data_IF_287055482835
#
_entry.id   IF_287055482835
#
_cell.length_a   1.000
_cell.length_b   1.000
_cell.length_c   1.000
_cell.angle_alpha   90.00
_cell.angle_beta   90.00
_cell.angle_gamma   90.00
#
_symmetry.space_group_name_H-M   'P 1'
#
loop_
_entity.id
_entity.type
_entity.pdbx_description
1 polymer ?
#
# COMPACT_ATOMS: atom_id res chain seq x y z
N UNK A 1 -16.17 17.53 7.85
CA UNK A 1 -15.34 18.71 7.31
C UNK A 1 -15.15 19.53 8.37
N UNK A 2 -14.05 19.64 8.71
CA UNK A 2 -13.70 21.07 9.99
C UNK A 2 -13.70 20.41 11.58
N UNK A 3 -12.55 19.32 11.54
CA UNK A 3 -12.69 18.90 13.01
C UNK A 3 -11.34 19.09 13.51
N UNK A 4 -9.98 19.70 12.48
CA UNK A 4 -8.95 19.38 12.45
C UNK A 4 -7.74 20.46 12.33
N UNK A 5 -8.10 21.49 12.01
CA UNK A 5 -8.06 23.05 12.58
C UNK A 5 -7.99 23.59 14.07
N UNK A 6 -7.56 22.80 14.81
CA UNK A 6 -6.67 23.30 15.85
C UNK A 6 -5.13 24.16 15.54
N UNK A 7 -4.43 24.39 16.59
CA UNK A 7 -3.22 24.35 16.76
C UNK A 7 -2.52 23.42 16.34
N UNK A 8 -1.77 22.98 15.03
CA UNK A 8 -0.66 21.97 15.03
C UNK A 8 -0.19 21.69 16.19
N UNK A 9 -0.59 21.19 16.86
CA UNK A 9 0.35 20.88 18.11
C UNK A 9 1.65 19.73 17.53
N UNK A 10 2.93 19.69 18.06
CA UNK A 10 3.61 18.51 17.64
C UNK A 10 3.01 16.97 18.44
N UNK A 11 2.93 16.08 17.68
CA UNK A 11 2.46 14.66 18.40
C UNK A 11 3.61 14.33 19.68
N UNK A 12 2.91 13.68 20.95
CA UNK A 12 4.18 12.97 22.15
C UNK A 12 4.79 11.80 21.77
N UNK A 13 3.99 11.10 20.48
CA UNK A 13 5.14 10.24 19.67
C UNK A 13 6.50 10.22 18.99
N UNK A 14 6.34 11.66 18.72
CA UNK A 14 7.47 11.93 17.48
C UNK A 14 8.71 12.05 18.28
N UNK A 15 9.37 12.41 19.73
CA UNK A 15 10.52 12.59 20.29
C UNK A 15 10.56 11.12 20.62
N UNK A 16 10.01 10.34 21.34
CA UNK A 16 10.30 8.69 21.53
C UNK A 16 10.51 7.95 20.73
N UNK A 17 9.93 7.86 19.23
CA UNK A 17 10.27 7.60 18.10
C UNK A 17 11.68 7.94 17.29
N UNK A 18 11.80 9.17 17.38
CA UNK A 18 13.09 10.03 16.72
C UNK A 18 14.26 9.59 17.78
N UNK A 19 13.84 9.39 19.02
CA UNK A 19 15.21 9.03 19.70
C UNK A 19 15.41 7.32 19.33
N UNK A 20 14.70 6.57 19.62
CA UNK A 20 14.28 5.19 18.96
C UNK A 20 15.15 4.67 17.57
N UNK A 21 15.09 5.40 16.38
CA UNK A 21 15.41 5.46 15.59
C UNK A 21 17.17 6.24 15.27
N UNK A 22 17.13 7.06 16.09
CA UNK A 22 18.63 7.40 15.95
C UNK A 22 19.60 6.76 17.12
N UNK A 23 19.04 6.13 18.16
CA UNK A 23 19.75 5.07 18.88
C UNK A 23 20.26 3.79 18.37
N UNK A 24 19.09 3.11 17.42
CA UNK A 24 18.67 2.05 16.60
C UNK A 24 20.05 2.06 15.63
N UNK A 25 20.47 3.28 15.11
CA UNK A 25 21.57 3.66 13.45
C UNK A 25 22.63 3.03 13.62
N UNK A 26 22.42 2.37 14.72
CA UNK A 26 24.11 1.37 14.76
C UNK A 26 24.28 0.15 13.88
N UNK A 27 22.31 -0.32 13.69
CA UNK A 27 21.78 -1.28 12.53
C UNK A 27 22.31 -1.37 11.51
N UNK A 28 22.46 -0.11 10.72
CA UNK A 28 22.91 0.56 9.50
C UNK A 28 24.01 0.11 9.16
N UNK A 29 25.12 0.18 10.23
CA UNK A 29 26.86 0.37 9.63
C UNK A 29 27.00 -1.15 9.64
N UNK A 30 25.97 -2.45 9.72
CA UNK A 30 26.41 -3.91 9.23
C UNK A 30 26.36 -3.69 7.63
N UNK A 31 25.87 -2.62 6.81
CA UNK A 31 25.03 -2.79 5.06
C UNK A 31 26.71 -2.55 4.52
N UNK A 32 26.59 -3.22 3.34
CA UNK A 32 27.91 -3.84 2.59
C UNK A 32 27.56 -2.96 1.24
N UNK A 33 25.96 -2.88 0.69
CA UNK A 33 25.65 -2.50 -0.49
C UNK A 33 24.70 -1.88 -0.43
N UNK A 34 23.65 -1.24 -1.17
CA UNK A 34 22.67 -0.03 -1.40
C UNK A 34 21.29 -0.80 -0.84
N UNK A 35 20.90 -2.15 -1.23
CA UNK A 35 19.97 -3.02 -0.83
C UNK A 35 19.69 -3.21 0.85
N UNK A 36 21.07 -3.21 1.11
CA UNK A 36 21.60 -4.36 2.35
C UNK A 36 20.86 -2.72 3.30
N UNK A 37 21.57 -1.41 3.25
CA UNK A 37 21.13 -0.19 3.95
C UNK A 37 19.57 -0.03 3.82
N UNK A 38 19.06 -0.02 2.55
CA UNK A 38 17.87 0.59 2.19
C UNK A 38 16.96 -0.19 2.97
N UNK A 39 16.96 -1.92 3.05
CA UNK A 39 16.48 -2.88 4.01
C UNK A 39 16.44 -2.59 5.33
N UNK A 40 17.41 -2.19 6.07
CA UNK A 40 18.08 -2.05 7.61
C UNK A 40 17.34 -0.80 7.65
N UNK A 41 17.12 0.52 6.98
CA UNK A 41 16.57 1.67 7.12
C UNK A 41 15.08 1.45 7.31
N UNK A 42 14.26 0.47 5.91
CA UNK A 42 12.49 0.30 6.05
C UNK A 42 12.38 -0.17 7.64
N UNK A 43 13.37 -1.14 8.01
CA UNK A 43 12.91 -2.02 9.29
C UNK A 43 12.71 -1.03 10.49
N UNK A 44 14.03 -0.20 10.44
CA UNK A 44 14.35 0.58 11.73
C UNK A 44 13.25 1.95 11.63
N UNK A 45 12.69 2.44 10.43
CA UNK A 45 11.93 3.19 9.94
C UNK A 45 10.23 2.65 10.53
N UNK A 46 10.47 2.11 9.93
CA UNK A 46 9.03 0.67 10.27
C UNK A 46 8.78 0.61 10.83
N UNK A 47 9.13 0.13 11.62
CA UNK A 47 9.15 -0.35 13.17
C UNK A 47 8.42 0.60 13.79
N UNK A 48 8.72 2.14 14.06
CA UNK A 48 8.26 3.28 14.70
C UNK A 48 6.64 3.46 14.03
N UNK A 49 6.73 3.18 12.93
CA UNK A 49 5.18 3.43 12.35
C UNK A 49 4.31 2.06 12.62
N UNK A 50 4.53 1.11 12.70
CA UNK A 50 4.12 0.46 13.12
C UNK A 50 3.53 0.83 14.80
N UNK A 51 4.70 0.89 15.76
CA UNK A 51 4.58 1.26 16.96
C UNK A 51 3.48 2.35 17.21
N UNK A 52 3.59 3.50 16.09
CA UNK A 52 2.74 4.80 16.18
C UNK A 52 0.90 4.26 15.58
N UNK A 53 1.05 3.16 14.60
CA UNK A 53 -0.29 3.03 13.92
C UNK A 53 -0.89 2.29 15.15
N UNK A 54 -0.33 0.96 15.91
CA UNK A 54 -0.91 0.09 16.99
C UNK A 54 -1.08 0.84 18.00
N UNK A 55 -0.36 1.36 18.67
CA UNK A 55 -0.44 1.65 20.04
C UNK A 55 -0.78 2.97 20.13
N UNK A 56 -0.34 4.02 19.37
CA UNK A 56 -1.22 5.96 19.46
C UNK A 56 -1.89 5.65 19.13
N UNK A 57 -2.41 5.46 17.28
CA UNK A 57 -3.55 5.44 17.07
C UNK A 57 -3.94 7.17 16.86
N UNK A 58 -3.40 7.95 16.95
CA UNK A 58 -3.28 9.69 16.76
C UNK A 58 -2.25 10.62 16.73
N UNK A 59 -2.65 11.61 15.73
CA UNK A 59 -1.86 12.25 15.13
C UNK A 59 -0.69 11.64 14.58
N UNK A 60 -1.45 10.91 13.66
CA UNK A 60 -0.48 9.88 12.24
C UNK A 60 0.17 10.59 11.42
N UNK A 61 0.59 11.97 11.63
CA UNK A 61 1.60 12.75 10.47
C UNK A 61 2.93 12.04 9.54
N UNK A 62 2.75 10.90 9.60
CA UNK A 62 4.30 10.33 9.44
C UNK A 62 5.14 11.09 8.47
N UNK A 63 4.81 11.60 7.32
CA UNK A 63 5.48 12.97 6.65
C UNK A 63 6.06 13.84 7.45
N UNK A 64 5.13 14.78 8.26
CA UNK A 64 6.02 15.28 9.18
C UNK A 64 7.26 14.51 9.90
N UNK A 65 6.76 13.93 10.57
CA UNK A 65 7.30 12.71 11.21
C UNK A 65 9.09 12.29 10.66
N UNK A 66 8.79 12.00 9.45
CA UNK A 66 10.19 12.30 8.68
C UNK A 66 10.86 13.22 8.44
N UNK A 67 10.25 14.16 8.06
CA UNK A 67 10.78 15.04 7.95
C UNK A 67 11.52 15.86 9.18
N UNK A 68 11.11 15.92 10.37
CA UNK A 68 11.64 15.94 11.49
C UNK A 68 12.71 14.84 12.04
N UNK A 69 12.62 13.69 11.63
CA UNK A 69 13.19 12.60 12.03
C UNK A 69 15.36 12.48 10.88
N UNK A 70 14.46 13.17 10.01
CA UNK A 70 16.13 13.56 8.80
C UNK A 70 16.45 15.02 9.67
N UNK A 71 16.10 16.04 10.09
CA UNK A 71 16.64 17.16 10.81
C UNK A 71 17.12 16.76 11.89
N UNK A 72 16.63 15.77 12.83
CA UNK A 72 17.06 14.92 14.05
C UNK A 72 19.01 14.25 13.84
N UNK A 73 18.51 13.50 13.03
CA UNK A 73 19.43 12.74 12.53
C UNK A 73 20.89 13.61 11.39
N UNK A 74 20.43 15.13 10.80
CA UNK A 74 21.41 15.61 10.38
C UNK A 74 21.99 16.53 11.90
N UNK A 75 21.43 17.08 12.53
CA UNK A 75 21.87 17.17 14.15
C UNK A 75 22.66 16.21 14.91
N UNK A 76 22.53 15.47 14.69
CA UNK A 76 22.91 14.33 15.65
C UNK A 76 24.77 13.85 14.77
N UNK A 77 24.55 14.42 13.50
CA UNK A 77 25.97 14.23 12.87
C UNK A 77 26.33 15.24 13.40
N UNK A 78 26.19 16.33 13.28
CA UNK A 78 26.57 17.84 13.78
C UNK A 78 27.46 17.70 14.49
N UNK A 79 26.79 17.37 15.81
CA UNK A 79 27.19 17.10 17.01
C UNK A 79 28.46 16.45 17.50
N UNK A 80 28.20 15.00 16.89
CA UNK A 80 29.23 14.30 16.79
C UNK A 80 30.22 14.21 16.53
N UNK A 81 30.41 14.49 15.18
CA UNK A 81 31.83 15.55 14.22
C UNK A 81 32.59 17.04 14.87
N UNK A 82 31.27 18.17 15.80
CA UNK A 82 32.29 18.89 16.88
C UNK A 82 32.36 18.14 17.76
N UNK A 83 32.36 17.06 18.58
CA UNK A 83 32.53 16.45 19.52
C UNK A 83 33.67 15.60 19.54
N UNK A 84 34.26 15.42 17.89
CA UNK A 84 35.16 14.72 17.81
C UNK A 84 35.40 13.53 17.51
N UNK A 85 34.05 12.97 17.68
CA UNK A 85 33.74 11.31 18.30
C UNK A 85 33.17 10.26 16.68
N UNK A 86 33.42 9.19 16.90
CA UNK A 86 32.77 8.45 15.54
C UNK A 86 31.60 7.93 15.74
N UNK A 87 30.70 8.24 16.78
CA UNK A 87 29.21 8.34 16.46
C UNK A 87 28.14 8.94 15.86
N UNK A 88 28.78 9.59 14.36
CA UNK A 88 28.14 9.95 13.39
C UNK A 88 27.69 9.10 12.08
N UNK A 89 28.80 8.00 12.62
CA UNK A 89 29.10 6.82 10.97
C UNK A 89 27.61 6.28 11.15
N UNK A 90 26.70 6.00 12.04
CA UNK A 90 25.32 5.41 11.96
C UNK A 90 24.57 6.87 11.65
N UNK A 91 24.12 7.47 12.01
CA UNK A 91 23.29 8.56 11.51
C UNK A 91 23.56 9.12 10.13
N UNK A 92 24.83 9.15 9.69
CA UNK A 92 25.09 9.59 8.42
C UNK A 92 24.77 8.04 7.44
N UNK A 93 24.74 7.19 7.88
CA UNK A 93 24.27 5.89 7.11
C UNK A 93 22.72 5.76 6.57
N UNK A 94 22.21 6.22 7.94
CA UNK A 94 20.80 6.60 7.85
C UNK A 94 20.55 7.41 7.27
N UNK A 95 20.91 8.58 7.25
CA UNK A 95 20.55 9.45 6.02
C UNK A 95 20.19 9.47 4.92
N UNK A 96 21.26 8.21 4.25
CA UNK A 96 21.15 8.33 2.94
C UNK A 96 20.17 7.62 2.41
N UNK A 97 20.47 6.26 3.88
CA UNK A 97 18.60 5.09 4.09
C UNK A 97 17.41 5.87 3.69
N UNK A 98 17.36 7.03 4.84
CA UNK A 98 16.23 8.05 4.67
C UNK A 98 15.99 8.68 3.54
N UNK A 99 16.73 9.28 2.65
CA UNK A 99 16.94 9.90 0.95
C UNK A 99 17.18 8.54 0.18
N UNK A 100 16.85 6.78 0.05
CA UNK A 100 16.62 5.88 -0.24
C UNK A 100 15.17 5.72 -0.76
N UNK A 101 14.91 6.06 0.61
CA UNK A 101 12.97 4.90 1.16
C UNK A 101 11.80 6.09 0.98
N UNK A 102 12.28 7.77 0.83
CA UNK A 102 11.29 9.24 0.80
C UNK A 102 10.86 8.78 -0.58
N UNK A 103 9.61 9.41 -0.45
CA UNK A 103 8.89 10.38 -1.53
C UNK A 103 10.12 11.24 -2.25
N UNK A 104 9.99 11.79 -3.78
CA UNK A 104 10.77 12.98 -3.70
C UNK A 104 10.82 14.27 -3.20
N UNK A 105 9.37 14.43 -2.46
CA UNK A 105 9.53 15.58 -1.16
C UNK A 105 10.37 15.25 -0.35
N UNK A 106 10.21 13.96 0.63
CA UNK A 106 11.20 14.06 1.58
C UNK A 106 12.55 12.92 1.86
N UNK A 107 12.53 12.90 0.92
CA UNK A 107 14.17 12.36 0.25
C UNK A 107 14.69 13.77 -0.23
N UNK A 108 14.02 14.85 -0.79
CA UNK A 108 15.06 16.03 -0.89
C UNK A 108 15.80 16.58 0.22
N UNK A 109 15.05 16.43 1.38
CA UNK A 109 15.20 17.18 2.74
C UNK A 109 16.90 16.52 3.21
N UNK A 110 16.38 14.75 3.29
CA UNK A 110 17.90 14.04 3.58
C UNK A 110 19.14 14.18 2.34
N UNK A 111 18.41 14.58 1.37
CA UNK A 111 19.45 14.85 0.69
C UNK A 111 19.86 16.12 0.41
N UNK A 112 19.54 17.21 0.79
CA UNK A 112 20.04 18.41 1.03
C UNK A 112 21.22 18.45 2.35
N UNK A 113 20.18 17.96 3.27
CA UNK A 113 21.25 17.69 5.28
C UNK A 113 22.94 17.06 4.56
N UNK A 114 22.22 15.60 4.01
CA UNK A 114 24.03 15.05 3.58
C UNK A 114 24.62 15.87 2.51
N UNK A 115 24.38 16.27 1.69
CA UNK A 115 25.01 17.95 1.04
C UNK A 115 25.73 18.43 1.51
N UNK A 116 24.84 19.49 2.90
CA UNK A 116 25.43 20.42 3.73
C UNK A 116 27.01 19.31 4.62
N UNK A 117 26.77 18.55 4.65
CA UNK A 117 27.29 17.85 6.12
C UNK A 117 28.75 16.87 5.22
N UNK A 118 28.66 16.71 4.18
CA UNK A 118 29.58 16.11 3.33
C UNK A 118 30.80 16.47 3.55
N UNK A 119 31.81 17.78 3.24
CA UNK A 119 32.38 18.16 3.54
C UNK A 119 32.87 18.09 5.04
N UNK A 120 32.54 18.66 6.16
CA UNK A 120 32.23 18.29 7.50
C UNK A 120 32.95 16.61 7.51
N UNK A 121 32.19 15.76 7.35
CA UNK A 121 32.13 13.75 6.99
C UNK A 121 33.61 13.75 6.61
N UNK A 122 33.98 14.15 5.40
CA UNK A 122 34.94 13.62 4.73
C UNK A 122 36.36 14.64 5.31
N UNK A 123 36.46 15.62 6.18
CA UNK A 123 37.57 16.19 7.26
C UNK A 123 37.74 15.31 8.42
N UNK A 124 36.70 14.31 9.07
CA UNK A 124 36.70 13.65 10.12
C UNK A 124 37.30 12.19 9.72
N UNK A 125 37.75 12.22 8.79
CA UNK A 125 38.77 10.72 8.38
C UNK A 125 37.33 10.11 8.13
N UNK A 126 36.44 10.06 7.60
CA UNK A 126 34.99 9.14 6.94
C UNK A 126 35.78 8.21 6.68
N UNK A 127 35.34 6.66 7.49
CA UNK A 127 36.15 5.48 6.21
C UNK A 127 35.42 5.77 4.85
N UNK A 128 36.43 5.68 4.07
CA UNK A 128 36.77 5.91 3.05
C UNK A 128 35.03 5.65 2.02
N UNK A 129 34.07 6.96 2.00
CA UNK A 129 33.19 6.60 2.29
C UNK A 129 32.75 5.80 0.93
N UNK A 130 31.83 4.25 1.50
CA UNK A 130 31.92 3.74 0.55
C UNK A 130 31.10 4.41 -0.71
N UNK A 131 31.50 3.90 -1.82
CA UNK A 131 31.56 4.17 -3.32
C UNK A 131 29.36 4.30 -4.01
N UNK A 132 29.17 3.31 -3.15
CA UNK A 132 27.61 3.13 -3.15
C UNK A 132 27.25 4.30 -2.52
N UNK A 133 27.32 4.89 -1.32
CA UNK A 133 26.36 5.23 -0.74
C UNK A 133 26.00 6.72 -1.31
N UNK A 134 26.75 7.56 -1.96
CA UNK A 134 26.09 8.69 -2.78
C UNK A 134 24.92 8.07 -3.78
N UNK A 135 25.15 6.65 -4.25
CA UNK A 135 24.18 6.00 -5.72
C UNK A 135 23.17 5.61 -5.01
N UNK A 136 22.72 5.35 -3.81
CA UNK A 136 21.64 4.95 -3.05
C UNK A 136 20.43 5.89 -3.75
N UNK A 137 20.06 7.27 -3.79
CA UNK A 137 19.85 8.46 -4.22
C UNK A 137 19.14 8.08 -6.06
N UNK A 138 19.45 7.36 -6.35
CA UNK A 138 19.15 7.18 -7.93
C UNK A 138 19.51 5.72 -8.18
N UNK A 139 18.33 5.14 -7.35
CA UNK A 139 17.92 3.72 -7.91
C UNK A 139 16.63 4.18 -8.87
N UNK A 140 16.53 3.54 -9.80
CA UNK A 140 15.35 3.85 -10.93
C UNK A 140 14.59 2.85 -11.29
N UNK A 141 13.57 2.50 -11.42
CA UNK A 141 12.65 1.34 -11.94
C UNK A 141 13.52 1.33 -13.51
N UNK A 142 13.04 -0.11 -14.06
CA UNK A 142 14.11 -0.53 -14.75
C UNK A 142 12.68 -0.61 -16.19
N UNK A 143 11.81 -0.27 -15.92
CA UNK A 143 10.00 -0.06 -16.45
C UNK A 143 9.42 -1.87 -16.76
N UNK A 144 10.07 -2.56 -16.35
CA UNK A 144 9.45 -3.75 -17.04
C UNK A 144 8.79 -3.73 -15.42
N UNK A 145 7.55 -4.59 -16.25
CA UNK A 145 6.60 -4.57 -14.83
C UNK A 145 5.65 -5.82 -15.55
N UNK A 146 5.32 -6.49 -13.91
CA UNK A 146 4.14 -7.73 -14.41
C UNK A 146 3.35 -7.60 -13.42
N UNK A 147 1.70 -7.66 -14.03
CA UNK A 147 0.37 -7.82 -13.45
C UNK A 147 0.16 -9.29 -13.05
N UNK A 148 -0.67 -9.77 -11.23
CA UNK A 148 -1.22 -11.03 -11.01
C UNK A 148 -2.77 -10.39 -11.15
N UNK A 149 -3.68 -11.33 -10.73
CA UNK A 149 -5.21 -10.96 -10.28
C UNK A 149 -5.41 -12.35 -9.39
N UNK A 150 -6.09 -12.27 -8.30
CA UNK A 150 -6.48 -13.54 -7.97
C UNK A 150 -7.73 -13.83 -8.87
N UNK A 151 -8.37 -15.16 -8.38
CA UNK A 151 -9.34 -15.64 -8.96
C UNK A 151 -10.60 -14.84 -8.49
N UNK A 152 -10.65 -14.50 -7.77
CA UNK A 152 -11.97 -13.47 -7.79
C UNK A 152 -11.83 -11.86 -8.39
N UNK A 153 -10.58 -11.61 -9.10
CA UNK A 153 -10.23 -10.06 -9.41
C UNK A 153 -9.76 -8.96 -8.38
N UNK A 154 -10.23 -8.90 -7.59
CA UNK A 154 -9.85 -8.00 -6.28
C UNK A 154 -8.84 -7.75 -5.78
N UNK A 155 -7.66 -8.74 -6.09
CA UNK A 155 -6.79 -8.89 -5.45
C UNK A 155 -5.79 -8.71 -6.38
N UNK A 156 -4.79 -7.64 -6.33
CA UNK A 156 -3.93 -7.53 -7.54
C UNK A 156 -2.33 -7.17 -7.09
N UNK A 157 -1.57 -8.15 -7.58
CA UNK A 157 0.29 -7.80 -7.47
C UNK A 157 0.48 -7.23 -8.69
N UNK A 158 1.35 -6.18 -8.35
CA UNK A 158 2.20 -5.31 -9.32
C UNK A 158 3.32 -5.43 -9.05
N UNK A 159 4.77 -5.78 -10.26
CA UNK A 159 5.72 -6.69 -9.32
C UNK A 159 6.44 -5.47 -10.43
N UNK A 160 7.69 -4.74 -10.13
CA UNK A 160 8.01 -3.63 -10.92
C UNK A 160 9.83 -4.06 -10.73
N UNK A 161 10.50 -3.99 -11.83
CA UNK A 161 12.21 -4.53 -11.69
C UNK A 161 12.90 -2.98 -11.37
N UNK A 162 13.80 -2.67 -10.42
CA UNK A 162 14.45 -1.94 -9.94
C UNK A 162 15.85 -1.88 -10.20
N UNK A 163 17.21 -0.71 -10.31
CA UNK A 163 18.23 -1.15 -10.27
C UNK A 163 18.83 0.09 -9.66
N UNK A 164 20.33 -0.36 -9.11
CA UNK A 164 21.08 1.07 -8.71
C UNK A 164 21.59 1.51 -9.78
N UNK A 165 22.37 2.74 -9.89
CA UNK A 165 23.45 3.39 -11.13
C UNK A 165 24.37 1.85 -11.47
N UNK A 166 24.18 1.44 -13.02
CA UNK A 166 25.35 1.07 -13.38
C UNK A 166 24.76 -0.73 -13.56
N UNK A 167 23.39 -0.71 -12.94
CA UNK A 167 23.00 -2.19 -13.26
C UNK A 167 23.51 -3.12 -11.56
N UNK A 168 23.65 -1.94 -10.22
CA UNK A 168 24.18 -3.25 -9.66
C UNK A 168 22.48 -2.75 -8.46
N UNK A 169 22.93 -4.77 -7.71
CA UNK A 169 21.58 -4.89 -7.43
C UNK A 169 20.58 -4.60 -7.93
N UNK A 170 20.40 -5.76 -8.95
CA UNK A 170 18.85 -5.49 -9.59
C UNK A 170 18.06 -6.48 -8.59
N UNK A 171 16.77 -5.94 -8.61
CA UNK A 171 15.77 -6.29 -7.95
C UNK A 171 13.74 -6.59 -8.30
N UNK A 172 13.32 -6.55 -7.52
CA UNK A 172 12.03 -6.32 -8.24
C UNK A 172 11.11 -5.88 -6.46
N UNK A 173 10.32 -4.84 -6.88
CA UNK A 173 9.38 -4.19 -6.12
C UNK A 173 7.44 -5.23 -5.92
N UNK A 174 7.41 -5.76 -5.06
CA UNK A 174 6.09 -5.66 -4.89
C UNK A 174 4.91 -4.57 -4.43
N UNK A 175 3.99 -4.48 -5.54
CA UNK A 175 2.96 -3.74 -5.11
C UNK A 175 1.81 -4.90 -4.53
N UNK A 176 1.20 -5.41 -3.35
CA UNK A 176 0.22 -6.23 -3.28
C UNK A 176 -1.06 -4.97 -2.87
N UNK A 177 -2.15 -4.98 -4.07
CA UNK A 177 -3.09 -3.83 -3.78
C UNK A 177 -4.78 -4.72 -3.77
N UNK A 178 -5.10 -4.36 -2.65
CA UNK A 178 -7.05 -4.88 -2.33
C UNK A 178 -7.62 -3.90 -2.95
N UNK A 179 -8.00 -4.26 -3.95
CA UNK A 179 -9.47 -3.56 -4.44
C UNK A 179 -11.12 -3.70 -4.02
N UNK A 180 -10.94 -4.59 -2.78
CA UNK A 180 -11.79 -4.98 -2.91
C UNK A 180 -12.83 -3.95 -1.54
N UNK A 181 -12.36 -2.78 -1.31
CA UNK A 181 -13.26 -2.01 -0.36
C UNK A 181 -12.31 -0.63 -1.18
N UNK A 182 -12.04 0.51 -0.38
CA UNK A 182 -11.19 1.03 -0.78
C UNK A 182 -9.99 0.56 -1.49
N UNK A 183 -9.10 1.07 -2.60
CA UNK A 183 -8.02 0.91 -3.09
C UNK A 183 -6.65 1.06 -2.14
N UNK A 184 -6.16 0.06 -1.94
CA UNK A 184 -5.05 -0.16 -0.50
C UNK A 184 -3.84 -0.56 -1.27
N UNK A 185 -2.59 -0.06 -0.61
CA UNK A 185 -1.84 -1.54 -0.70
C UNK A 185 -1.13 -1.86 0.56
N UNK A 186 -2.08 -3.36 0.43
CA UNK A 186 -1.58 -4.23 1.92
C UNK A 186 -0.56 -4.76 2.38
N UNK A 187 0.21 -5.20 1.37
CA UNK A 187 1.65 -5.37 1.29
C UNK A 187 2.55 -5.05 0.14
N UNK A 188 4.08 -4.74 0.40
CA UNK A 188 5.11 -4.90 -0.28
C UNK A 188 6.06 -5.50 0.15
N UNK A 189 7.19 -5.34 -0.94
CA UNK A 189 8.82 -5.74 -0.50
C UNK A 189 9.30 -5.80 -1.95
N UNK A 190 10.51 -5.79 -0.99
CA UNK A 190 11.99 -6.12 -2.79
C UNK A 190 12.40 -7.49 -2.58
N UNK A 191 12.50 -7.96 -3.31
CA UNK A 191 12.53 -9.49 -4.15
C UNK A 191 13.43 -9.61 -5.18
N UNK A 192 14.34 -10.68 -4.84
CA UNK A 192 15.86 -10.68 -5.79
C UNK A 192 14.82 -10.87 -7.19
N UNK A 193 14.46 -11.73 -7.48
CA UNK A 193 13.55 -11.32 -8.73
C UNK A 193 11.56 -11.70 -9.07
N UNK A 194 11.32 -11.87 -10.28
CA UNK A 194 9.61 -12.20 -10.13
C UNK A 194 9.32 -13.61 -9.79
N UNK A 195 10.06 -14.19 -9.44
CA UNK A 195 8.96 -15.76 -9.09
C UNK A 195 9.27 -15.45 -7.59
N UNK A 196 10.25 -15.09 -6.94
CA UNK A 196 10.29 -14.68 -5.58
C UNK A 196 9.43 -13.60 -5.07
N UNK A 197 8.94 -12.61 -5.74
CA UNK A 197 7.94 -11.72 -5.63
C UNK A 197 6.15 -12.49 -5.71
N UNK A 198 6.24 -13.15 -6.92
CA UNK A 198 4.99 -14.14 -6.83
C UNK A 198 4.65 -15.12 -6.16
N UNK A 199 5.56 -15.43 -5.39
CA UNK A 199 5.59 -16.65 -3.96
C UNK A 199 5.19 -15.87 -3.00
N UNK A 200 5.97 -14.77 -2.61
CA UNK A 200 5.49 -14.14 -1.88
C UNK A 200 4.06 -13.68 -1.91
N UNK A 201 3.29 -13.07 -3.26
CA UNK A 201 2.35 -12.72 -3.43
C UNK A 201 1.18 -13.21 -2.88
N UNK A 202 0.84 -14.69 -3.60
CA UNK A 202 0.75 -15.66 -3.47
C UNK A 202 0.23 -16.14 -1.68
N UNK A 203 1.20 -16.44 -1.50
CA UNK A 203 1.26 -16.51 0.45
C UNK A 203 0.75 -15.58 1.14
N UNK A 204 0.65 -14.16 0.83
CA UNK A 204 -0.13 -13.49 1.49
C UNK A 204 -1.96 -13.38 0.95
N UNK A 205 -1.61 -13.51 -0.10
CA UNK A 205 -3.47 -13.62 -0.84
C UNK A 205 -4.28 -14.59 -0.45
N UNK A 206 -3.71 -15.85 -0.34
CA UNK A 206 -4.12 -17.39 -0.53
C UNK A 206 -4.62 -18.12 -1.23
N UNK A 207 -5.67 -19.01 -0.88
CA UNK A 207 -6.06 -20.05 -2.00
C UNK A 207 -6.45 -19.27 -3.42
N UNK A 208 -7.02 -17.86 -3.29
CA UNK A 208 -7.58 -17.42 -4.80
C UNK A 208 -6.36 -17.38 -5.31
N UNK A 209 -5.63 -16.97 -5.24
CA UNK A 209 -3.84 -16.78 -6.09
C UNK A 209 -3.06 -18.09 -6.01
N UNK A 210 -3.74 -19.04 -5.78
CA UNK A 210 -2.57 -20.37 -6.38
C UNK A 210 -2.26 -20.40 -7.72
N UNK A 211 -3.30 -20.91 -8.17
CA UNK A 211 -3.19 -20.66 -9.67
C UNK A 211 -2.97 -19.27 -10.66
N UNK A 212 -2.96 -18.24 -9.81
CA UNK A 212 -2.18 -17.13 -10.35
C UNK A 212 -1.07 -16.68 -11.20
N UNK A 213 -0.99 -16.65 -12.37
CA UNK A 213 0.11 -16.48 -13.36
C UNK A 213 1.09 -15.07 -13.75
N UNK A 214 2.11 -14.40 -13.12
CA UNK A 214 2.43 -12.91 -13.66
C UNK A 214 2.33 -12.78 -15.20
N UNK A 215 1.88 -11.64 -15.58
CA UNK A 215 2.05 -11.64 -16.93
C UNK A 215 2.47 -9.88 -17.14
N UNK A 216 3.26 -10.24 -18.21
CA UNK A 216 4.00 -8.62 -18.37
C UNK A 216 2.78 -7.81 -18.65
N UNK A 217 3.04 -6.59 -17.90
CA UNK A 217 2.08 -5.44 -18.51
C UNK A 217 2.23 -4.85 -19.59
N UNK A 218 1.51 -4.79 -20.75
CA UNK A 218 1.79 -4.43 -22.61
C UNK A 218 1.15 -2.89 -22.43
N UNK A 219 0.06 -2.70 -21.50
CA UNK A 219 -0.93 -1.60 -21.84
C UNK A 219 -0.74 -0.76 -20.37
N UNK A 220 -1.10 0.88 -20.38
CA UNK A 220 -1.25 1.50 -19.22
C UNK A 220 -2.27 0.92 -18.34
N UNK A 221 -3.37 0.62 -18.93
CA UNK A 221 -4.53 0.61 -18.28
C UNK A 221 -4.55 -0.68 -17.15
N UNK A 222 -3.41 -1.80 -17.91
CA UNK A 222 -3.30 -2.80 -16.90
C UNK A 222 -2.92 -2.57 -15.60
N UNK A 223 -2.33 -1.01 -15.30
CA UNK A 223 -1.61 -0.57 -13.83
C UNK A 223 -2.88 0.10 -13.34
N UNK A 224 -3.74 0.57 -13.67
CA UNK A 224 -4.70 1.55 -13.30
C UNK A 224 -4.96 1.42 -11.84
N UNK A 225 -4.62 0.38 -11.17
CA UNK A 225 -4.61 -0.22 -9.78
C UNK A 225 -3.92 1.00 -8.88
N UNK A 226 -2.47 1.18 -9.00
CA UNK A 226 -1.54 2.03 -9.25
C UNK A 226 -1.47 3.46 -8.88
N UNK A 227 -2.84 3.79 -10.18
CA UNK A 227 -2.99 4.97 -10.07
C UNK A 227 -4.18 5.65 -8.60
N UNK A 228 -4.70 4.54 -8.31
CA UNK A 228 -6.10 4.95 -7.13
C UNK A 228 -5.44 4.07 -5.73
N UNK A 229 -4.51 3.19 -5.75
CA UNK A 229 -4.32 2.80 -4.15
C UNK A 229 -4.00 3.65 -3.60
N UNK A 230 -3.78 4.10 -2.17
CA UNK A 230 -3.44 4.78 -1.30
C UNK A 230 -2.34 4.08 -0.81
N UNK A 231 -0.98 5.42 -1.79
CA UNK A 231 1.00 5.21 -1.07
C UNK A 231 1.45 5.52 -0.25
N UNK A 232 0.17 6.31 0.82
CA UNK A 232 0.70 6.87 2.35
C UNK A 232 0.55 8.20 2.25
N UNK A 233 -1.13 8.54 1.65
CA UNK A 233 -1.45 9.70 1.87
C UNK A 233 -2.12 10.10 2.85
N UNK A 234 -3.41 9.38 3.75
CA UNK A 234 -4.32 10.20 4.68
C UNK A 234 -5.26 9.26 5.90
N UNK A 235 -4.93 7.79 5.35
CA UNK A 235 -5.66 7.09 5.80
C UNK A 235 -5.00 5.64 6.72
N UNK A 236 -4.77 5.85 8.14
CA UNK A 236 -4.53 4.02 8.13
C UNK A 236 -5.69 3.56 8.97
N UNK A 237 -5.86 2.10 8.58
CA UNK A 237 -6.62 2.02 8.85
C UNK A 237 -6.67 0.61 10.33
N UNK A 238 -5.52 0.54 10.72
CA UNK A 238 -5.29 -0.10 11.62
C UNK A 238 -4.44 -1.18 11.79
N UNK A 239 -5.58 -2.35 10.85
CA UNK A 239 -5.20 -3.40 10.42
C UNK A 239 -4.04 -3.89 9.02
N UNK A 240 -3.53 -2.66 8.72
CA UNK A 240 -2.30 -2.72 8.54
C UNK A 240 -1.11 -3.99 8.29
N UNK A 241 -0.60 -4.51 7.03
CA UNK A 241 0.21 -5.66 7.31
C UNK A 241 1.84 -5.20 7.97
N UNK A 242 2.01 -5.74 8.94
CA UNK A 242 3.75 -5.43 9.25
C UNK A 242 4.70 -4.67 7.76
N UNK A 243 4.91 -5.28 6.94
CA UNK A 243 5.63 -5.30 5.37
C UNK A 243 5.27 -4.15 5.07
N UNK A 244 3.57 -4.11 5.09
CA UNK A 244 3.05 -2.38 4.64
C UNK A 244 3.47 -1.57 5.29
N UNK A 245 3.28 -1.83 6.17
CA UNK A 245 3.87 -0.48 7.51
C UNK A 245 5.50 -0.36 7.42
N UNK A 246 6.46 -1.01 7.09
CA UNK A 246 7.62 -1.35 7.29
C UNK A 246 8.09 -0.38 5.87
N UNK A 247 7.40 -1.03 4.78
CA UNK A 247 7.18 -0.62 3.20
C UNK A 247 6.83 0.93 3.54
N UNK A 248 6.11 1.71 4.16
CA UNK A 248 5.10 2.38 4.14
C UNK A 248 5.85 3.87 3.26
N UNK A 249 7.16 4.01 3.42
CA UNK A 249 7.98 4.94 3.04
C UNK A 249 8.26 4.74 1.46
N UNK A 250 8.79 3.68 1.44
CA UNK A 250 9.26 3.12 0.28
C UNK A 250 8.45 2.62 -0.77
N UNK A 251 6.67 2.53 -0.38
CA UNK A 251 5.64 2.10 -1.62
C UNK A 251 6.00 3.65 -2.34
N UNK A 252 5.92 4.42 -1.70
CA UNK A 252 5.19 5.64 -2.04
C UNK A 252 6.77 6.20 -3.19
N UNK A 253 7.75 5.78 -2.82
CA UNK A 253 9.28 6.46 -3.55
C UNK A 253 9.17 5.33 -4.74
N UNK A 254 8.89 4.31 -4.63
CA UNK A 254 8.95 3.30 -5.46
C UNK A 254 7.45 3.81 -6.90
N UNK A 255 6.65 3.88 -6.64
CA UNK A 255 5.40 4.39 -7.23
C UNK A 255 6.12 5.43 -8.44
N UNK A 256 6.83 6.66 -7.66
CA UNK A 256 7.19 7.53 -8.45
C UNK A 256 8.32 7.30 -9.37
N UNK A 257 8.87 6.43 -8.81
CA UNK A 257 10.54 5.58 -10.13
C UNK A 257 9.57 5.24 -10.81
N UNK A 258 8.41 4.36 -10.75
CA UNK A 258 8.10 3.47 -11.45
C UNK A 258 7.26 4.58 -12.54
N UNK A 259 6.44 5.44 -12.17
CA UNK A 259 5.95 6.02 -13.08
C UNK A 259 6.95 7.23 -13.95
N UNK A 260 7.62 7.80 -13.13
CA UNK A 260 8.75 8.50 -14.05
C UNK A 260 9.75 7.82 -15.08
N UNK A 261 9.57 6.23 -14.66
CA UNK A 261 9.96 4.98 -16.18
C UNK A 261 9.21 4.90 -17.28
N UNK A 262 8.03 4.75 -16.97
CA UNK A 262 6.58 4.78 -17.79
C UNK A 262 6.72 5.74 -18.42
N UNK A 263 6.37 7.25 -17.94
CA UNK A 263 6.02 8.76 -18.61
C UNK A 263 7.60 8.24 -19.87
N UNK A 264 8.96 8.29 -19.40
CA UNK A 264 9.89 8.27 -19.99
C UNK A 264 9.69 7.32 -21.61
N UNK A 265 8.89 6.24 -21.38
CA UNK A 265 8.74 4.75 -22.40
C UNK A 265 7.85 5.50 -23.26
N UNK A 266 7.03 6.25 -23.10
CA UNK A 266 5.65 7.00 -23.60
C UNK A 266 4.44 6.28 -23.07
N UNK A 267 4.41 5.76 -21.96
CA UNK A 267 3.52 4.57 -21.29
C UNK A 267 2.61 5.29 -19.96
N UNK A 268 2.50 6.61 -19.98
CA UNK A 268 2.82 7.02 -18.30
C UNK A 268 1.19 5.84 -17.93
N UNK A 269 1.31 6.15 -16.06
CA UNK A 269 0.28 5.57 -15.70
C UNK A 269 -0.85 6.27 -15.95
N UNK A 270 -2.21 5.78 -15.67
CA UNK A 270 -3.59 6.00 -16.16
C UNK A 270 -3.48 7.24 -15.57
N UNK A 271 -4.29 8.25 -15.53
CA UNK A 271 -4.93 9.19 -14.64
C UNK A 271 -6.58 9.52 -13.75
N UNK A 272 -6.10 8.91 -12.44
CA UNK A 272 -7.01 8.69 -11.66
C UNK A 272 -8.44 9.87 -12.07
N UNK A 273 -9.20 9.15 -11.70
CA UNK A 273 -10.49 9.56 -11.65
C UNK A 273 -11.07 9.48 -10.59
N UNK A 274 -11.93 10.34 -10.21
CA UNK A 274 -12.59 10.00 -8.98
C UNK A 274 -13.45 9.05 -8.84
N UNK A 275 -13.36 8.37 -7.87
CA UNK A 275 -14.30 7.06 -8.15
C UNK A 275 -15.83 7.18 -6.87
N UNK A 276 -16.02 8.24 -6.69
CA UNK A 276 -16.98 8.78 -6.06
C UNK A 276 -17.80 9.33 -6.62
N UNK A 277 -18.00 9.79 -7.89
CA UNK A 277 -18.35 10.91 -8.56
C UNK A 277 -18.70 10.17 -10.24
N UNK A 278 -19.82 10.79 -10.17
CA UNK A 278 -20.80 10.35 -11.90
C UNK A 278 -20.52 8.46 -12.13
N UNK A 279 -20.89 8.61 -10.96
CA UNK A 279 -21.24 6.65 -10.64
C UNK A 279 -22.85 6.26 -11.32
N UNK A 280 -22.81 5.57 -12.47
CA UNK A 280 -24.07 4.81 -13.13
C UNK A 280 -24.51 3.25 -12.74
N UNK A 281 -25.01 3.13 -11.44
CA UNK A 281 -25.36 1.91 -11.31
C UNK A 281 -26.36 1.16 -11.96
N UNK A 282 -26.96 1.95 -12.94
CA UNK A 282 -28.56 1.66 -13.74
C UNK A 282 -28.11 0.05 -14.22
N UNK A 283 -27.12 0.04 -15.10
CA UNK A 283 -26.93 -1.18 -15.76
C UNK A 283 -27.18 -2.31 -14.89
N UNK A 284 -26.03 -2.17 -13.73
CA UNK A 284 -25.75 -3.40 -12.77
C UNK A 284 -27.14 -3.90 -12.24
N UNK A 285 -28.12 -2.72 -11.72
CA UNK A 285 -29.57 -2.73 -11.36
C UNK A 285 -30.46 -4.00 -12.39
N UNK A 286 -30.66 -2.74 -12.96
CA UNK A 286 -31.23 -3.42 -14.36
C UNK A 286 -30.71 -5.23 -14.59
N UNK A 287 -29.79 -5.77 -15.17
CA UNK A 287 -29.01 -6.58 -15.12
C UNK A 287 -29.61 -7.62 -14.00
N UNK A 288 -29.24 -7.24 -12.67
CA UNK A 288 -29.19 -7.99 -11.73
C UNK A 288 -31.37 -8.40 -11.76
N UNK A 289 -32.10 -7.23 -11.88
CA UNK A 289 -33.54 -7.41 -11.47
C UNK A 289 -33.53 -8.53 -12.18
N UNK A 290 -33.63 -8.39 -13.44
CA UNK A 290 -33.72 -9.05 -14.62
C UNK A 290 -33.14 -10.88 -14.05
N UNK A 291 -32.05 -11.06 -14.19
CA UNK A 291 -31.69 -12.41 -13.24
C UNK A 291 -32.47 -12.86 -12.22
N UNK A 292 -32.45 -11.91 -10.78
CA UNK A 292 -33.64 -12.05 -9.76
C UNK A 292 -34.87 -12.35 -10.27
N UNK A 293 -35.47 -11.69 -10.61
CA UNK A 293 -37.04 -11.69 -11.71
C UNK A 293 -37.36 -13.09 -12.37
N UNK A 294 -36.22 -13.50 -13.35
CA UNK A 294 -36.18 -15.09 -13.68
C UNK A 294 -35.70 -16.23 -12.70
N UNK A 295 -35.67 -15.84 -11.89
CA UNK A 295 -34.99 -17.06 -10.77
C UNK A 295 -36.14 -17.03 -9.79
N UNK A 296 -37.14 -16.00 -9.35
CA UNK A 296 -37.81 -15.64 -8.56
C UNK A 296 -39.22 -15.97 -8.84
N UNK A 297 -39.78 -15.20 -9.63
CA UNK A 297 -40.66 -14.72 -10.39
C UNK A 297 -41.11 -14.00 -9.81
N UNK A 298 -40.89 -12.67 -9.04
CA UNK A 298 -41.06 -11.21 -9.07
C UNK A 298 -39.82 -10.46 -9.11
N UNK A 299 -39.46 -9.73 -9.04
CA UNK A 299 -37.98 -8.54 -9.06
C UNK A 299 -38.05 -8.13 -7.45
N UNK A 300 -37.20 -8.02 -7.15
CA UNK A 300 -36.51 -7.43 -5.81
C UNK A 300 -37.16 -5.52 -5.59
N UNK A 301 -37.35 -5.32 -4.74
CA UNK A 301 -37.67 -4.14 -4.14
C UNK A 301 -36.58 -3.05 -5.21
N UNK A 302 -36.56 -1.70 -5.75
CA UNK A 302 -36.06 -0.96 -6.18
C UNK A 302 -35.29 -0.49 -5.32
N UNK A 303 -35.94 0.29 -3.81
CA UNK A 303 -34.57 0.98 -3.38
C UNK A 303 -34.06 0.25 -2.60
N UNK A 304 -33.89 -0.98 -1.79
CA UNK A 304 -33.06 -1.29 -1.65
C UNK A 304 -31.73 -2.31 -2.53
N UNK A 305 -32.79 -2.49 -3.50
CA UNK A 305 -31.31 -3.25 -4.55
C UNK A 305 -30.34 -1.75 -5.29
N UNK A 306 -31.00 -0.65 -5.67
CA UNK A 306 -30.23 0.57 -5.60
C UNK A 306 -29.54 1.52 -4.59
N UNK A 307 -29.84 1.30 -3.78
CA UNK A 307 -28.47 1.32 -2.42
C UNK A 307 -27.52 0.22 -2.52
N UNK A 308 -27.88 -0.92 -2.44
CA UNK A 308 -26.69 -2.20 -2.75
C UNK A 308 -25.96 -1.54 -3.59
N UNK A 309 -26.30 -1.62 -4.79
CA UNK A 309 -25.78 -1.77 -6.91
C UNK A 309 -24.81 -0.02 -6.58
N UNK A 310 -25.21 0.82 -5.60
CA UNK A 310 -24.31 2.14 -5.61
C UNK A 310 -23.28 1.80 -4.07
N UNK A 311 -23.73 1.19 -3.32
CA UNK A 311 -22.20 0.92 -2.40
C UNK A 311 -21.67 0.00 -3.28
N UNK A 312 -22.19 -1.00 -3.86
CA UNK A 312 -20.73 -1.98 -4.07
C UNK A 312 -19.76 -1.24 -5.38
N UNK A 313 -20.59 -0.27 -5.87
CA UNK A 313 -19.45 0.28 -6.92
C UNK A 313 -18.86 1.38 -6.24
N UNK A 314 -19.30 2.12 -5.72
CA UNK A 314 -18.64 3.25 -5.21
C UNK A 314 -17.26 3.45 -4.08
N UNK A 315 -16.31 4.06 -4.97
CA UNK A 315 -14.85 3.63 -4.41
C UNK A 315 -14.17 2.33 -5.00
N UNK A 316 -14.93 1.88 -5.26
CA UNK A 316 -14.19 0.65 -6.21
C UNK A 316 -13.39 0.79 -7.54
N UNK A 317 -12.20 -0.09 -7.84
CA UNK A 317 -11.57 0.25 -8.70
C UNK A 317 -12.80 -0.19 -9.96
N UNK A 318 -12.31 0.69 -11.16
CA UNK A 318 -13.00 0.16 -12.30
C UNK A 318 -12.30 -1.03 -12.92
N UNK A 319 -13.32 -2.07 -13.68
CA UNK A 319 -13.14 -3.21 -14.16
C UNK A 319 -13.30 -4.64 -13.00
N UNK A 320 -13.52 -4.21 -11.48
CA UNK A 320 -13.57 -4.98 -10.48
C UNK A 320 -14.77 -5.17 -10.08
N UNK A 321 -15.97 -4.59 -10.77
CA UNK A 321 -17.18 -4.76 -10.09
C UNK A 321 -17.80 -6.06 -9.86
N UNK A 322 -17.39 -6.81 -11.11
CA UNK A 322 -18.32 -8.11 -10.67
C UNK A 322 -17.30 -9.04 -9.76
N UNK A 323 -16.28 -8.56 -8.99
CA UNK A 323 -15.38 -9.37 -8.12
C UNK A 323 -16.31 -9.83 -6.75
N UNK A 324 -16.59 -10.79 -6.14
CA UNK A 324 -17.24 -11.02 -5.37
C UNK A 324 -16.27 -11.46 -4.46
N UNK A 325 -14.87 -11.30 -3.86
CA UNK A 325 -14.32 -11.53 -2.80
C UNK A 325 -15.32 -12.02 -0.96
N UNK A 326 -14.78 -12.87 -0.34
CA UNK A 326 -14.82 -12.85 1.08
C UNK A 326 -15.10 -11.32 2.01
N UNK A 327 -13.83 -10.59 1.76
CA UNK A 327 -13.25 -9.24 1.77
C UNK A 327 -14.43 -8.17 1.29
N UNK A 328 -14.32 -8.20 -0.18
CA UNK A 328 -15.39 -7.51 -0.36
C UNK A 328 -16.71 -7.68 0.44
N UNK A 329 -17.40 -8.82 0.58
CA UNK A 329 -18.71 -9.30 1.48
C UNK A 329 -18.71 -8.35 3.06
N UNK A 330 -17.91 -8.85 3.59
CA UNK A 330 -17.17 -8.24 4.48
C UNK A 330 -17.38 -6.60 4.54
N UNK A 331 -16.83 -6.17 3.56
CA UNK A 331 -16.81 -4.67 3.58
C UNK A 331 -18.23 -3.90 3.66
N UNK A 332 -18.96 -4.51 2.47
CA UNK A 332 -20.20 -4.22 1.93
C UNK A 332 -21.33 -4.17 2.99
N UNK A 333 -20.70 -5.67 4.08
CA UNK A 333 -21.34 -5.52 5.08
C UNK A 333 -21.40 -4.40 5.93
N UNK A 334 -20.33 -4.30 6.54
CA UNK A 334 -19.86 -3.13 7.32
C UNK A 334 -20.79 -2.19 6.56
N UNK A 335 -20.64 -1.60 5.93
CA UNK A 335 -21.15 -0.29 5.14
C UNK A 335 -22.85 -0.03 5.20
N UNK A 336 -23.49 -1.36 4.89
CA UNK A 336 -24.85 -1.47 4.95
C UNK A 336 -25.30 -1.44 6.73
N UNK A 337 -24.26 -2.00 7.54
CA UNK A 337 -24.70 -1.92 8.90
C UNK A 337 -24.57 -0.64 9.45
N UNK A 338 -24.28 0.49 8.84
CA UNK A 338 -24.00 1.62 9.20
C UNK A 338 -25.08 2.66 8.90
N UNK A 339 -26.05 2.05 7.80
CA UNK A 339 -27.49 3.06 7.32
C UNK A 339 -28.33 3.24 8.23
N UNK A 340 -29.07 3.93 8.26
CA UNK A 340 -30.03 4.62 9.25
C UNK A 340 -31.27 4.48 8.65
N UNK A 341 -31.74 3.23 8.42
CA UNK A 341 -33.24 2.87 7.92
C UNK A 341 -33.41 1.54 8.10
N UNK A 342 -34.35 1.29 9.16
CA UNK A 342 -34.49 -0.21 9.33
C UNK A 342 -35.16 -1.28 8.09
N UNK A 343 -36.24 -0.77 7.42
CA UNK A 343 -36.77 -1.87 6.21
C UNK A 343 -35.67 -1.89 5.20
N UNK A 344 -34.93 -0.77 4.76
CA UNK A 344 -33.92 -0.82 3.68
C UNK A 344 -32.68 -1.57 3.49
N UNK A 345 -32.03 -1.34 5.49
CA UNK A 345 -31.43 -2.35 5.85
C UNK A 345 -31.35 -4.09 5.67
N UNK A 346 -32.51 -3.94 5.75
CA UNK A 346 -32.96 -5.54 5.94
C UNK A 346 -32.88 -6.05 4.71
N UNK A 347 -33.71 -5.32 3.97
CA UNK A 347 -33.79 -5.98 2.52
C UNK A 347 -32.76 -5.83 2.00
N UNK A 348 -32.05 -5.11 1.49
CA UNK A 348 -31.00 -5.00 0.77
C UNK A 348 -29.59 -6.12 1.56
N UNK A 349 -29.64 -6.45 2.83
CA UNK A 349 -29.30 -7.72 3.39
C UNK A 349 -29.33 -9.13 3.09
N UNK A 350 -30.85 -8.90 2.79
CA UNK A 350 -31.45 -10.57 2.61
C UNK A 350 -31.01 -10.51 1.02
N UNK A 351 -30.71 -9.53 0.26
CA UNK A 351 -30.13 -9.24 -1.57
C UNK A 351 -29.02 -9.86 -1.35
N UNK A 352 -27.84 -9.77 -0.47
CA UNK A 352 -26.62 -9.93 -0.76
C UNK A 352 -26.36 -11.31 -0.86
N UNK A 353 -27.21 -12.84 -0.49
CA UNK A 353 -26.19 -14.01 -0.90
C UNK A 353 -26.77 -14.22 -2.72
N UNK A 354 -27.61 -13.39 -2.90
CA UNK A 354 -28.45 -13.97 -4.51
C UNK A 354 -27.34 -12.89 -5.45
N UNK A 355 -27.02 -11.57 -4.64
CA UNK A 355 -26.06 -10.48 -5.09
C UNK A 355 -24.91 -11.06 -4.86
N UNK A 356 -24.65 -12.04 -4.72
CA UNK A 356 -22.89 -12.42 -4.54
C UNK A 356 -23.23 -13.89 -5.99
N UNK A 357 -24.06 -14.30 -5.72
CA UNK A 357 -24.45 -15.65 -6.59
C UNK A 357 -24.21 -14.63 -8.08
N UNK A 358 -24.94 -14.27 -8.65
CA UNK A 358 -25.51 -13.24 -9.63
C UNK A 358 -23.70 -13.04 -10.20
N UNK A 359 -23.03 -11.93 -9.45
CA UNK A 359 -21.68 -11.60 -9.88
C UNK A 359 -20.57 -12.82 -10.10
N UNK A 360 -21.16 -13.89 -8.92
CA UNK A 360 -19.81 -15.00 -9.20
C UNK A 360 -20.05 -15.84 -11.17
N UNK A 361 -21.74 -16.10 -11.12
CA UNK A 361 -22.00 -15.89 -12.27
C UNK A 361 -21.68 -14.99 -13.40
N UNK A 362 -21.07 -13.97 -13.06
CA UNK A 362 -20.71 -13.13 -14.31
C UNK A 362 -19.27 -13.22 -14.55
N UNK A 363 -18.43 -13.77 -13.55
CA UNK A 363 -16.94 -14.41 -13.35
C UNK A 363 -16.46 -15.74 -13.79
N UNK A 364 -17.30 -16.34 -13.54
CA UNK A 364 -17.35 -18.21 -14.21
C UNK A 364 -16.83 -18.63 -12.84
N UNK A 365 -16.95 -17.87 -11.54
CA UNK A 365 -16.22 -17.97 -10.40
C UNK A 365 -16.33 -19.36 -9.82
N UNK A 366 -15.37 -20.16 -9.05
CA UNK A 366 -15.03 -21.65 -8.95
C UNK A 366 -15.99 -21.71 -8.04
N UNK A 367 -16.97 -22.37 -7.72
CA UNK A 367 -17.72 -22.99 -6.50
C UNK A 367 -17.45 -22.78 -5.26
N UNK A 368 -15.69 -23.38 -5.12
CA UNK A 368 -15.16 -23.13 -3.91
C UNK A 368 -14.92 -21.85 -2.89
N UNK A 369 -14.62 -21.12 -3.76
CA UNK A 369 -14.69 -19.51 -3.97
C UNK A 369 -16.05 -18.74 -3.86
N UNK A 370 -16.89 -19.36 -4.44
CA UNK A 370 -18.27 -18.70 -4.53
C UNK A 370 -18.70 -19.10 -2.65
N UNK A 371 -19.05 -20.59 -2.34
CA UNK A 371 -19.07 -20.59 -1.37
C UNK A 371 -18.42 -19.76 -0.03
N UNK A 372 -16.95 -19.85 -0.44
CA UNK A 372 -16.09 -18.44 0.88
C UNK A 372 -16.95 -17.58 0.90
N UNK A 373 -17.28 -16.68 0.09
CA UNK A 373 -17.80 -15.58 -0.29
C UNK A 373 -19.42 -15.43 0.24
N UNK A 374 -19.79 -16.31 -0.47
CA UNK A 374 -21.38 -16.62 0.74
C UNK A 374 -21.69 -17.24 2.25
N UNK A 375 -20.53 -18.04 2.56
CA UNK A 375 -20.33 -17.67 4.03
C UNK A 375 -19.79 -16.61 4.58
N UNK A 376 -19.37 -15.41 4.04
CA UNK A 376 -18.51 -14.26 4.42
C UNK A 376 -19.98 -13.19 4.87
N UNK A 377 -21.31 -13.97 4.48
CA UNK A 377 -22.53 -12.67 4.67
C UNK A 377 -22.64 -13.22 6.19
N UNK A 378 -22.91 -14.95 6.12
CA UNK A 378 -23.44 -15.24 7.68
C UNK A 378 -22.18 -14.60 8.67
N UNK A 379 -21.02 -14.60 8.65
CA UNK A 379 -20.28 -14.07 9.60
C UNK A 379 -20.25 -12.79 10.65
N UNK A 380 -19.81 -13.47 11.82
CA UNK A 380 -20.37 -11.75 12.51
C UNK A 380 -19.68 -10.85 12.34
N UNK A 381 -19.82 -9.61 12.34
CA UNK A 381 -18.99 -8.17 12.21
C UNK A 381 -18.01 -7.90 12.98
N UNK A 382 -17.92 -8.66 14.06
CA UNK A 382 -17.55 -8.72 15.43
C UNK A 382 -15.71 -9.12 15.66
N UNK A 383 -15.47 -9.91 14.25
CA UNK A 383 -14.41 -10.17 14.07
C UNK A 383 -13.57 -9.59 13.17
N UNK A 384 -12.10 -8.39 14.10
CA UNK A 384 -11.02 -8.27 12.59
C UNK A 384 -10.18 -9.01 12.22
N UNK A 385 -10.56 -9.48 11.04
CA UNK A 385 -9.62 -10.35 10.52
C UNK A 385 -9.57 -9.45 8.88
N UNK A 386 -9.74 -8.64 8.82
CA UNK A 386 -9.14 -7.44 7.80
C UNK A 386 -7.89 -7.91 7.34
N UNK A 387 -7.02 -8.14 8.66
CA UNK A 387 -5.59 -8.68 8.12
C UNK A 387 -5.32 -10.02 7.70
N UNK A 388 -6.16 -10.80 7.92
CA UNK A 388 -6.19 -12.10 7.89
C UNK A 388 -5.82 -12.94 6.45
N UNK A 389 -4.78 -13.82 6.28
CA UNK A 389 -4.25 -14.22 4.91
C UNK A 389 -5.71 -14.80 4.93
N UNK A 390 -6.18 -14.79 3.78
CA UNK A 390 -7.52 -15.62 3.42
C UNK A 390 -7.66 -17.30 4.16
N UNK A 391 -7.65 -17.83 4.97
CA UNK A 391 -7.88 -18.77 5.75
C UNK A 391 -7.46 -20.02 4.79
N UNK A 392 -6.73 -21.46 5.13
CA UNK A 392 -6.32 -22.28 4.51
C UNK A 392 -7.32 -23.38 4.85
#
# INVERSE_FOLDING_TARGET
MDLFVGSRERPAWFDPTIAAVLDGSGAVLAADGPRVLEEATVELVGGQIRHAVRDVRRGLWVDWWFAQLTEATAARIHDELDRGGTGWEGPWRLLHGLSAIGSPALASGATTAARRLAAKVARAGGPGEARWLPAMRRLSSTGEVWHLCDAYGSRIGVIAGFTYPGGVDPSVFLFDVDACGMVTVVNAGVYDDVAQAVAAWRAFAGESASDAEPAAAQRADELVCLAYADHGGEIFQGDESDSALDNWFRTSRRLHELADALRRRGTPLPRATNLHRDLDAGPLVDAFATWYSDRHGNPPAPEPLDALAYEWIEGRLPGTWHAASPHRVRHIRGLISDWVDDPVTKEASALLPDWIRWHAEQTDLPEHLLAASLAAVADNLDRPDLGAPCMT
#
